data_IF_272415908052
#
_entry.id   IF_272415908052
#
_cell.length_a   1.000
_cell.length_b   1.000
_cell.length_c   1.000
_cell.angle_alpha   90.00
_cell.angle_beta   90.00
_cell.angle_gamma   90.00
#
_symmetry.space_group_name_H-M   'P 1'
#
loop_
_entity.id
_entity.type
_entity.pdbx_description
1 polymer ?
#
# COMPACT_ATOMS: atom_id res chain seq x y z
N UNK A 1 12.16 -59.97 22.34
CA UNK A 1 13.40 -58.93 23.02
C UNK A 1 13.39 -58.35 21.36
N UNK A 2 13.42 -56.63 21.92
CA UNK A 2 13.09 -55.07 21.30
C UNK A 2 14.64 -54.95 20.87
N UNK A 3 14.88 -54.07 20.02
CA UNK A 3 14.25 -52.35 19.78
C UNK A 3 13.86 -52.05 18.39
N UNK A 4 12.84 -51.65 18.33
CA UNK A 4 12.77 -50.02 18.49
C UNK A 4 13.74 -49.28 17.66
N UNK A 5 13.23 -49.34 16.58
CA UNK A 5 13.93 -47.83 15.80
C UNK A 5 13.08 -46.95 15.86
N UNK A 6 12.68 -46.12 17.24
CA UNK A 6 12.69 -44.62 16.89
C UNK A 6 13.20 -43.64 16.11
N UNK A 7 12.52 -43.69 14.95
CA UNK A 7 12.84 -42.63 13.55
C UNK A 7 12.60 -41.16 14.81
N UNK A 8 13.43 -40.49 14.38
CA UNK A 8 13.68 -39.35 15.19
C UNK A 8 13.07 -37.95 14.01
N UNK A 9 11.95 -37.66 13.76
CA UNK A 9 11.67 -36.40 12.58
C UNK A 9 12.10 -35.22 13.59
N UNK A 10 13.09 -35.05 12.80
CA UNK A 10 13.54 -33.29 12.85
C UNK A 10 12.55 -32.70 12.04
N UNK A 11 12.14 -32.21 13.38
CA UNK A 11 11.47 -30.41 12.61
C UNK A 11 12.16 -29.93 12.92
N UNK A 12 12.94 -28.97 11.53
CA UNK A 12 13.16 -27.77 11.66
C UNK A 12 12.52 -27.08 11.20
N UNK A 13 12.07 -26.04 12.37
CA UNK A 13 11.12 -24.92 12.39
C UNK A 13 11.93 -23.89 12.22
N UNK A 14 12.30 -23.31 10.28
CA UNK A 14 12.79 -22.40 10.24
C UNK A 14 11.95 -21.23 11.04
N UNK A 15 12.62 -20.27 11.68
CA UNK A 15 12.20 -19.24 13.02
C UNK A 15 12.53 -18.08 11.20
N UNK A 16 11.57 -17.61 10.84
CA UNK A 16 11.55 -16.77 9.59
C UNK A 16 11.88 -15.43 10.67
N UNK A 17 13.21 -14.78 11.56
CA UNK A 17 13.42 -13.80 11.47
C UNK A 17 12.84 -12.56 10.78
N UNK A 18 11.63 -12.33 10.78
CA UNK A 18 11.49 -10.78 10.28
C UNK A 18 12.32 -10.15 10.87
N UNK A 19 13.56 -9.17 10.12
CA UNK A 19 14.36 -8.26 10.42
C UNK A 19 13.46 -6.77 10.08
N UNK A 20 12.93 -7.17 11.18
CA UNK A 20 11.65 -5.57 11.92
C UNK A 20 12.97 -4.32 11.89
N UNK A 21 13.57 -4.10 10.79
CA UNK A 21 13.87 -2.25 11.43
C UNK A 21 12.77 -1.74 11.79
N UNK A 22 12.79 -1.68 13.03
CA UNK A 22 12.06 -0.62 13.58
C UNK A 22 11.72 1.21 12.97
N UNK A 23 12.41 1.08 11.84
CA UNK A 23 12.53 2.37 11.43
C UNK A 23 11.64 2.37 10.02
N UNK A 24 11.66 1.45 9.53
CA UNK A 24 10.64 1.20 8.34
C UNK A 24 9.50 0.70 8.71
N UNK A 25 8.30 1.49 8.24
CA UNK A 25 6.78 1.74 9.13
C UNK A 25 6.43 1.06 7.61
N UNK A 26 5.54 0.25 7.15
CA UNK A 26 5.10 0.42 5.73
C UNK A 26 3.38 0.38 6.42
N UNK A 27 2.60 0.19 4.96
CA UNK A 27 1.22 -0.20 5.00
C UNK A 27 0.87 -1.72 5.55
N UNK A 28 -1.07 -1.56 5.62
CA UNK A 28 -1.24 -3.00 5.73
C UNK A 28 -1.05 -3.60 4.24
N UNK A 29 -0.84 -4.31 4.41
CA UNK A 29 -0.69 -5.84 2.85
C UNK A 29 0.87 -5.40 2.24
N UNK A 30 1.74 -4.63 3.21
CA UNK A 30 3.26 -4.28 2.58
C UNK A 30 3.80 -4.89 3.69
N UNK A 31 5.42 -5.55 2.92
CA UNK A 31 6.63 -5.91 4.03
C UNK A 31 7.71 -4.48 3.94
N UNK A 32 8.05 -4.61 4.68
CA UNK A 32 9.62 -4.04 4.40
C UNK A 32 10.74 -5.15 4.06
N UNK A 33 11.31 -4.24 3.01
CA UNK A 33 12.28 -5.74 2.36
C UNK A 33 13.49 -4.50 1.62
N UNK A 34 15.03 -4.88 2.05
CA UNK A 34 16.32 -4.31 1.90
C UNK A 34 16.26 -4.37 0.17
N UNK A 35 16.65 -3.72 -0.17
CA UNK A 35 17.37 -3.72 -1.77
C UNK A 35 18.47 -2.76 -1.95
N UNK A 36 18.65 -2.74 -3.19
CA UNK A 36 20.21 -2.06 -3.28
C UNK A 36 19.41 -0.48 -3.13
N UNK A 37 18.32 0.05 -3.21
CA UNK A 37 18.37 1.55 -2.59
C UNK A 37 18.09 1.74 -1.28
N UNK A 38 17.95 0.40 -0.35
CA UNK A 38 17.75 0.55 1.38
C UNK A 38 16.30 0.00 1.06
N UNK A 39 16.24 0.26 2.19
CA UNK A 39 14.68 -0.38 3.01
C UNK A 39 13.26 -0.08 2.26
N UNK A 40 12.30 -0.77 1.56
CA UNK A 40 11.12 -0.11 1.03
C UNK A 40 10.29 -1.39 1.09
N UNK A 41 8.79 -0.70 1.21
CA UNK A 41 7.60 -1.54 1.58
C UNK A 41 7.17 -2.24 0.32
N UNK A 42 7.12 -3.17 -0.11
CA UNK A 42 6.88 -4.56 -0.99
C UNK A 42 5.70 -4.58 -1.28
N UNK A 43 4.67 -4.91 -2.03
CA UNK A 43 3.56 -5.36 -1.04
C UNK A 43 3.31 -7.05 -1.90
N UNK A 44 2.57 -7.26 -0.38
CA UNK A 44 2.66 -8.99 -0.66
C UNK A 44 1.68 -9.78 -1.71
N UNK A 45 0.82 -8.75 -2.56
CA UNK A 45 -0.04 -9.40 -3.06
C UNK A 45 0.08 -8.67 -4.94
N UNK A 46 1.09 -7.50 -4.91
CA UNK A 46 0.44 -6.90 -6.04
C UNK A 46 2.25 -6.55 -6.63
N UNK A 47 3.00 -6.27 -7.75
CA UNK A 47 4.21 -5.67 -8.20
C UNK A 47 4.18 -4.42 -7.73
N UNK A 48 4.02 -4.01 -6.44
CA UNK A 48 4.16 -2.59 -6.16
C UNK A 48 4.60 -2.06 -5.31
N UNK A 49 5.44 -1.60 -5.27
CA UNK A 49 6.67 -0.74 -4.09
C UNK A 49 6.79 0.56 -3.55
N UNK A 50 6.97 0.88 -2.40
CA UNK A 50 6.76 2.25 -1.96
C UNK A 50 7.97 2.04 -0.60
N UNK A 51 8.11 3.68 -0.57
CA UNK A 51 9.02 4.22 0.29
C UNK A 51 8.46 3.93 1.41
N UNK A 52 9.48 3.45 2.77
CA UNK A 52 9.19 3.43 3.82
C UNK A 52 8.48 4.67 4.62
N UNK A 53 7.62 4.81 5.85
CA UNK A 53 6.98 6.00 6.04
C UNK A 53 5.98 6.69 5.29
N UNK A 54 5.63 5.94 4.41
CA UNK A 54 4.77 6.92 3.37
C UNK A 54 3.78 6.87 3.99
N UNK A 55 3.09 8.82 3.85
CA UNK A 55 1.63 9.20 4.51
C UNK A 55 0.72 8.15 3.45
N UNK A 56 -0.52 7.93 4.35
CA UNK A 56 -1.33 7.31 3.72
C UNK A 56 -2.82 8.57 3.34
N UNK A 57 -2.73 8.80 2.12
CA UNK A 57 -3.74 9.69 1.92
C UNK A 57 -5.31 9.42 1.99
N UNK A 58 -5.81 10.01 2.02
CA UNK A 58 -7.47 9.89 2.25
C UNK A 58 -7.82 9.41 1.22
N UNK A 59 -8.85 8.37 1.02
CA UNK A 59 -9.28 7.76 0.28
C UNK A 59 -10.80 8.70 -0.69
N UNK A 60 -10.43 8.99 -1.78
CA UNK A 60 -11.33 9.71 -2.46
C UNK A 60 -13.14 9.61 -2.34
N UNK A 61 -13.63 10.57 -2.08
CA UNK A 61 -15.37 10.30 -1.98
C UNK A 61 -15.84 10.45 -3.31
N UNK A 62 -16.99 10.03 -3.86
CA UNK A 62 -17.35 10.19 -5.28
C UNK A 62 -18.73 10.22 -4.78
N UNK A 63 -19.77 10.81 -5.15
CA UNK A 63 -21.43 10.27 -5.17
C UNK A 63 -21.56 10.09 -6.77
N UNK A 64 -22.57 9.25 -7.07
CA UNK A 64 -22.89 9.01 -8.13
C UNK A 64 -22.24 7.47 -8.83
N UNK A 65 -22.30 7.65 -10.45
CA UNK A 65 -21.70 6.50 -11.30
C UNK A 65 -19.98 6.79 -11.35
N UNK A 66 -19.35 6.53 -10.68
CA UNK A 66 -17.76 6.59 -10.79
C UNK A 66 -17.13 5.24 -11.53
N UNK A 67 -16.32 5.67 -12.28
CA UNK A 67 -15.59 4.98 -13.17
C UNK A 67 -14.07 4.39 -12.66
N UNK A 68 -13.60 5.60 -12.25
CA UNK A 68 -12.47 5.65 -11.85
C UNK A 68 -12.09 6.80 -10.87
N UNK A 69 -10.85 6.48 -9.83
CA UNK A 69 -10.05 7.39 -9.41
C UNK A 69 -8.85 8.36 -10.06
N UNK A 70 -8.76 9.37 -10.63
CA UNK A 70 -7.73 10.06 -11.45
C UNK A 70 -6.54 10.81 -10.83
N UNK A 71 -5.60 10.34 -10.44
CA UNK A 71 -5.11 10.88 -9.52
C UNK A 71 -3.93 12.04 -10.65
N UNK A 72 -3.52 13.53 -10.98
CA UNK A 72 -2.61 14.31 -11.52
C UNK A 72 -2.37 15.26 -10.76
N UNK A 73 -1.37 15.90 -11.37
CA UNK A 73 -0.68 17.38 -10.82
C UNK A 73 -1.57 18.31 -10.03
N UNK A 74 -2.71 18.27 -10.87
CA UNK A 74 -4.09 19.78 -10.19
C UNK A 74 -4.75 19.04 -9.13
N UNK A 75 -4.98 17.72 -9.01
CA UNK A 75 -5.53 16.76 -8.05
C UNK A 75 -5.83 15.47 -7.60
N UNK A 76 -6.78 15.07 -7.31
CA UNK A 76 -7.39 14.07 -7.15
C UNK A 76 -8.62 13.75 -7.32
N UNK A 77 -9.18 13.45 -8.74
CA UNK A 77 -10.53 13.61 -9.19
C UNK A 77 -11.36 12.34 -9.31
N UNK A 78 -12.65 12.33 -9.12
CA UNK A 78 -13.66 10.87 -9.52
C UNK A 78 -13.78 11.45 -11.03
N UNK A 79 -13.61 9.99 -11.88
CA UNK A 79 -14.13 10.09 -13.09
C UNK A 79 -14.92 8.94 -13.05
N UNK A 80 -15.70 9.46 -14.34
CA UNK A 80 -16.87 8.72 -15.49
C UNK A 80 -16.33 8.33 -16.69
N UNK A 81 -16.05 7.27 -16.64
CA UNK A 81 -16.08 6.85 -18.72
C UNK A 81 -17.46 6.59 -19.57
N UNK A 82 -17.50 7.13 -20.53
CA UNK A 82 -18.46 6.23 -21.22
C UNK A 82 -17.46 5.95 -22.71
N UNK A 83 -18.00 5.08 -23.24
CA UNK A 83 -17.45 4.04 -24.74
C UNK A 83 -15.78 4.54 -24.54
N UNK A 84 -15.30 4.13 -23.00
CA UNK A 84 -13.93 4.59 -23.40
C UNK A 84 -13.27 5.72 -23.42
N UNK A 85 -14.18 6.83 -24.10
CA UNK A 85 -13.80 8.27 -23.07
C UNK A 85 -14.28 8.99 -21.78
N UNK A 86 -13.29 9.76 -21.15
CA UNK A 86 -14.03 10.64 -20.17
C UNK A 86 -15.02 11.33 -20.68
N UNK A 87 -16.01 10.99 -20.09
CA UNK A 87 -17.45 11.63 -19.92
C UNK A 87 -17.72 12.86 -18.88
N UNK A 88 -16.80 12.84 -17.55
CA UNK A 88 -17.17 13.45 -16.60
C UNK A 88 -15.73 13.57 -15.85
N UNK A 89 -15.74 14.57 -15.29
CA UNK A 89 -14.44 14.92 -14.18
C UNK A 89 -14.80 15.37 -13.25
N UNK A 90 -14.64 15.33 -11.64
CA UNK A 90 -15.16 16.29 -10.78
C UNK A 90 -14.23 15.91 -9.55
N UNK A 91 -14.07 17.24 -8.70
CA UNK A 91 -13.23 16.81 -7.24
C UNK A 91 -13.80 15.97 -6.32
N UNK A 92 -12.92 15.36 -5.64
CA UNK A 92 -13.14 14.64 -4.53
C UNK A 92 -14.13 15.23 -3.38
N UNK A 93 -15.28 14.70 -2.85
CA UNK A 93 -15.95 15.20 -2.27
C UNK A 93 -15.70 15.48 -0.68
N UNK A 94 -14.72 14.56 -0.50
CA UNK A 94 -14.38 14.91 1.07
C UNK A 94 -12.75 15.96 0.96
N UNK A 95 -13.43 17.02 0.42
CA UNK A 95 -12.13 18.15 0.35
C UNK A 95 -11.52 18.58 1.98
N UNK A 96 -12.45 18.31 2.72
CA UNK A 96 -12.39 18.63 4.35
C UNK A 96 -10.89 17.77 4.39
N UNK A 97 -10.72 16.54 4.14
CA UNK A 97 -10.07 15.73 4.37
C UNK A 97 -8.68 15.56 3.99
N UNK A 98 -9.03 15.72 2.27
CA UNK A 98 -7.74 16.37 1.65
C UNK A 98 -7.19 17.64 1.95
N UNK A 99 -8.03 18.80 2.71
CA UNK A 99 -6.64 19.89 2.90
C UNK A 99 -6.36 19.71 4.02
N UNK A 100 -6.73 18.82 5.37
CA UNK A 100 -6.24 18.80 6.50
C UNK A 100 -4.85 17.57 6.22
N UNK A 101 -4.81 16.88 4.82
CA UNK A 101 -3.76 15.64 4.79
C UNK A 101 -2.81 16.67 4.23
N UNK A 102 -3.03 17.86 3.22
CA UNK A 102 -2.01 18.77 2.45
C UNK A 102 -1.42 19.54 3.74
N UNK A 103 -2.44 20.05 4.41
CA UNK A 103 -1.75 20.94 5.27
C UNK A 103 -0.50 20.06 6.19
N UNK A 104 -1.14 19.06 6.61
CA UNK A 104 0.29 18.22 7.24
C UNK A 104 1.42 17.65 6.52
N UNK A 105 1.18 17.30 5.07
CA UNK A 105 2.14 16.82 4.18
C UNK A 105 1.82 17.83 2.96
N UNK A 106 2.56 19.26 2.89
CA UNK A 106 2.92 19.99 1.52
C UNK A 106 3.59 19.47 0.47
N UNK A 107 4.27 18.56 0.79
CA UNK A 107 5.25 17.96 -0.86
C UNK A 107 4.74 16.68 -0.92
N UNK A 108 3.42 16.40 -0.98
CA UNK A 108 3.09 15.48 -1.22
C UNK A 108 2.35 15.44 -3.12
N UNK A 109 2.49 16.47 -3.41
CA UNK A 109 2.13 16.50 -4.59
C UNK A 109 2.95 16.72 -5.91
#
# INVERSE_FOLDING_TARGET
MYPRHLVLLLALVVADCEINNPSCVCWEGYRAEYSHNGYQCVALSELHIMPCNMPRAPKCQCSGKVSSILKDRTGTWCTRYRNGAEFKRWPCENTQEWDEFFKKYPDFI
#
